data_IF_952200634346
#
_entry.id   IF_952200634346
#
_cell.length_a   1.000
_cell.length_b   1.000
_cell.length_c   1.000
_cell.angle_alpha   90.00
_cell.angle_beta   90.00
_cell.angle_gamma   90.00
#
_symmetry.space_group_name_H-M   'P 1'
#
loop_
_entity.id
_entity.type
_entity.pdbx_description
1 polymer ?
#
# COMPACT_ATOMS: atom_id res chain seq x y z
N UNK A 1 9.57 6.96 5.28
CA UNK A 1 8.32 6.68 5.18
C UNK A 1 8.72 5.57 3.91
N UNK A 2 7.93 4.50 3.66
CA UNK A 2 7.74 3.54 2.86
C UNK A 2 7.21 4.17 1.95
N UNK A 3 7.62 4.25 0.37
CA UNK A 3 6.27 4.68 -0.77
C UNK A 3 6.29 3.18 -1.26
N UNK A 4 4.82 3.79 -1.80
CA UNK A 4 4.14 2.13 -1.86
C UNK A 4 3.60 2.77 -3.93
N UNK A 5 3.85 1.94 -4.83
CA UNK A 5 3.24 1.64 -5.57
C UNK A 5 2.16 0.85 -6.18
N UNK A 6 0.66 1.05 -6.70
CA UNK A 6 -0.51 0.15 -6.57
C UNK A 6 -0.22 -0.12 -8.07
N UNK A 7 -0.17 -1.02 -8.87
CA UNK A 7 -0.85 -1.74 -9.94
C UNK A 7 -1.89 -2.64 -9.94
N UNK A 8 -2.74 -2.21 -10.72
CA UNK A 8 -4.64 -2.86 -10.37
C UNK A 8 -4.63 -3.14 -11.57
N UNK A 9 -5.66 -4.18 -12.24
CA UNK A 9 -5.61 -4.64 -13.27
C UNK A 9 -7.29 -5.38 -12.64
N UNK A 10 -8.05 -5.10 -13.86
CA UNK A 10 -8.99 -5.65 -14.05
C UNK A 10 -9.81 -6.89 -15.05
N UNK A 11 -10.16 -8.22 -15.26
CA UNK A 11 -10.30 -9.14 -16.10
C UNK A 11 -11.29 -10.00 -15.49
N UNK A 12 -12.29 -9.82 -16.52
CA UNK A 12 -13.81 -10.36 -16.36
C UNK A 12 -14.45 -10.06 -15.36
N UNK A 13 -14.15 -8.97 -14.93
CA UNK A 13 -14.88 -8.43 -13.80
C UNK A 13 -14.17 -8.80 -11.96
N UNK A 14 -13.05 -9.39 -12.55
CA UNK A 14 -12.73 -9.99 -11.06
C UNK A 14 -10.53 -8.74 -11.10
N UNK A 15 -10.90 -8.26 -10.20
CA UNK A 15 -9.25 -7.54 -9.69
C UNK A 15 -8.24 -8.18 -9.30
N UNK A 16 -7.46 -7.77 -9.96
CA UNK A 16 -5.76 -8.28 -9.87
C UNK A 16 -4.99 -7.28 -9.68
N UNK A 17 -4.45 -7.79 -8.33
CA UNK A 17 -2.95 -5.94 -8.17
C UNK A 17 -1.88 -6.41 -7.25
N UNK A 18 -0.91 -5.99 -7.28
CA UNK A 18 0.18 -5.78 -6.96
C UNK A 18 0.89 -4.29 -6.33
N UNK A 19 0.93 -4.30 -4.86
CA UNK A 19 1.89 -3.64 -4.56
C UNK A 19 3.02 -3.70 -4.24
N UNK A 20 4.22 -2.62 -4.87
CA UNK A 20 5.47 -2.76 -4.69
C UNK A 20 5.90 -1.45 -3.79
N UNK A 21 6.54 -2.49 -2.44
CA UNK A 21 7.14 -0.96 -1.35
C UNK A 21 8.60 -1.22 -1.48
N UNK A 22 8.54 0.40 -0.96
CA UNK A 22 10.44 1.11 -1.11
C UNK A 22 10.41 1.19 0.20
N UNK A 23 12.05 0.95 0.25
CA UNK A 23 13.00 0.89 1.39
C UNK A 23 13.72 2.23 1.03
N UNK A 24 13.11 3.51 1.42
CA UNK A 24 13.70 4.69 1.27
C UNK A 24 14.90 5.58 2.38
N UNK A 25 15.96 4.81 2.09
CA UNK A 25 17.12 5.72 2.91
C UNK A 25 17.46 7.25 2.88
N UNK A 26 17.65 7.67 3.82
CA UNK A 26 18.58 9.40 3.03
C UNK A 26 19.83 8.91 3.26
N UNK A 27 20.65 9.99 2.37
CA UNK A 27 22.08 9.53 1.94
C UNK A 27 22.47 10.88 2.81
N UNK A 28 23.85 10.72 3.01
CA UNK A 28 25.00 11.49 3.85
C UNK A 28 24.56 13.02 2.95
N UNK A 29 24.12 13.28 1.70
CA UNK A 29 24.09 14.26 1.17
C UNK A 29 22.15 15.11 1.45
N UNK A 30 21.77 14.22 1.89
CA UNK A 30 20.16 14.62 2.05
C UNK A 30 19.24 14.20 1.42
N UNK A 31 19.51 13.33 0.54
CA UNK A 31 19.30 12.78 -0.84
C UNK A 31 17.96 11.95 -0.19
N UNK A 32 16.89 11.78 -0.94
CA UNK A 32 15.83 10.04 -0.38
C UNK A 32 16.69 9.52 -1.74
N UNK A 33 17.15 8.00 -1.12
CA UNK A 33 17.52 6.77 -2.30
C UNK A 33 16.39 5.82 -2.14
N UNK A 34 16.37 5.19 -3.09
CA UNK A 34 15.63 4.16 -2.86
C UNK A 34 16.60 2.17 -2.97
N UNK A 35 16.94 1.98 -1.32
CA UNK A 35 17.95 0.99 -1.15
C UNK A 35 17.24 -0.15 -1.19
N UNK A 36 15.98 -0.52 -1.45
CA UNK A 36 14.95 -2.29 -1.82
C UNK A 36 13.81 -1.69 -2.02
N UNK A 37 13.33 -2.90 -2.81
CA UNK A 37 11.75 -2.96 -3.19
C UNK A 37 11.36 -4.55 -2.79
N UNK A 38 10.38 -4.11 -2.45
CA UNK A 38 8.97 -5.53 -2.37
C UNK A 38 8.18 -5.50 -2.88
N UNK A 39 7.52 -6.74 -3.83
CA UNK A 39 6.49 -6.88 -4.88
C UNK A 39 5.61 -7.70 -4.09
N UNK A 40 4.36 -7.35 -3.62
CA UNK A 40 3.67 -8.28 -2.93
C UNK A 40 2.01 -8.02 -3.59
N UNK A 41 1.73 -9.24 -4.05
CA UNK A 41 0.40 -9.63 -4.42
C UNK A 41 -0.54 -9.38 -3.70
N UNK A 42 -1.67 -8.29 -4.21
CA UNK A 42 -3.21 -8.17 -3.50
C UNK A 42 -3.75 -9.68 -3.16
N UNK A 43 -4.04 -9.49 -2.07
CA UNK A 43 -5.09 -11.11 -1.73
C UNK A 43 -6.79 -10.27 -1.69
N UNK A 44 -7.55 -10.45 -2.14
CA UNK A 44 -9.42 -10.51 -2.62
C UNK A 44 -9.20 -8.94 -2.80
N UNK A 45 -9.14 -8.86 -3.98
CA UNK A 45 -8.92 -6.83 -4.20
C UNK A 45 -10.57 -6.55 -4.13
N UNK A 46 -11.13 -5.90 -3.74
CA UNK A 46 -11.96 -5.22 -3.95
C UNK A 46 -12.49 -3.89 -3.96
N UNK A 47 -13.06 -3.38 -4.99
CA UNK A 47 -13.57 -1.66 -5.25
C UNK A 47 -14.71 -1.85 -5.69
N UNK A 48 -15.35 0.12 -4.34
CA UNK A 48 -16.62 -0.29 -4.40
C UNK A 48 -16.99 1.36 -5.17
N UNK A 49 -16.51 1.79 -5.90
CA UNK A 49 -16.33 2.97 -6.40
C UNK A 49 -15.13 4.19 -5.99
N UNK A 50 -15.37 4.22 -4.59
CA UNK A 50 -15.08 4.98 -3.64
C UNK A 50 -13.29 4.42 -3.02
N UNK A 51 -13.56 3.66 -2.87
CA UNK A 51 -12.58 2.63 -2.04
C UNK A 51 -11.66 1.17 -2.11
N UNK A 52 -10.81 1.31 -2.91
CA UNK A 52 -10.27 0.00 -3.17
C UNK A 52 -9.77 -1.06 -1.79
N UNK A 53 -10.16 -1.96 -1.48
CA UNK A 53 -9.72 -2.78 -0.06
C UNK A 53 -9.17 -4.22 -0.61
N UNK A 54 -8.16 -4.77 0.15
CA UNK A 54 -7.25 -5.75 -0.28
C UNK A 54 -6.53 -6.17 0.79
N UNK A 55 -5.99 -7.21 0.73
CA UNK A 55 -5.09 -8.01 1.59
C UNK A 55 -4.03 -8.17 1.16
N UNK A 56 -2.72 -8.12 2.46
CA UNK A 56 -1.50 -8.63 2.12
C UNK A 56 -1.11 -9.57 2.78
N UNK A 57 -0.06 -10.64 2.53
CA UNK A 57 0.69 -11.57 3.33
C UNK A 57 2.07 -11.12 3.66
N UNK A 58 2.14 -10.66 4.66
CA UNK A 58 3.27 -10.00 5.44
C UNK A 58 4.41 -10.87 4.94
N UNK A 59 5.94 -10.81 5.31
CA UNK A 59 6.72 -12.01 5.12
C UNK A 59 6.56 -13.17 6.28
N UNK A 60 5.79 -12.51 8.19
CA UNK A 60 5.61 -13.77 8.90
C UNK A 60 4.62 -14.66 8.30
N UNK A 61 4.07 -14.60 7.44
CA UNK A 61 2.85 -15.39 7.11
C UNK A 61 1.44 -14.48 7.39
N UNK A 62 1.42 -13.61 7.81
CA UNK A 62 -0.03 -12.61 8.46
C UNK A 62 -0.50 -12.19 7.31
N UNK A 63 -1.64 -12.23 7.46
CA UNK A 63 -2.84 -11.46 6.39
C UNK A 63 -2.80 -10.05 7.27
N UNK A 64 -2.49 -8.97 6.53
CA UNK A 64 -2.68 -7.96 6.80
C UNK A 64 -3.81 -6.83 6.03
N UNK A 65 -5.35 -6.62 6.80
CA UNK A 65 -6.51 -5.50 6.13
C UNK A 65 -5.77 -4.50 5.42
N UNK A 66 -5.58 -3.89 4.01
CA UNK A 66 -5.77 -2.63 3.58
C UNK A 66 -6.92 -2.16 2.88
N UNK A 67 -6.90 -0.92 3.33
CA UNK A 67 -7.92 -0.07 2.42
C UNK A 67 -7.32 1.26 2.38
N UNK A 68 -7.58 1.80 0.60
CA UNK A 68 -6.77 2.75 0.25
C UNK A 68 -8.75 3.65 0.20
N UNK A 69 -8.28 4.71 -0.13
CA UNK A 69 -9.12 5.64 -0.04
C UNK A 69 -8.80 6.29 -1.60
N UNK A 70 -9.86 6.50 -2.45
CA UNK A 70 -9.32 7.51 -3.82
C UNK A 70 -9.29 8.68 -3.60
N UNK A 71 -8.33 9.55 -3.84
CA UNK A 71 -8.65 11.42 -3.88
C UNK A 71 -8.50 11.72 -5.02
N UNK A 72 -7.92 11.21 -6.12
CA UNK A 72 -8.35 11.84 -7.41
C UNK A 72 -6.90 11.31 -8.31
N UNK A 73 -6.81 11.21 -9.24
CA UNK A 73 -5.60 11.02 -10.48
C UNK A 73 -5.24 10.28 -9.96
N UNK A 74 -5.55 9.23 -10.18
CA UNK A 74 -4.37 7.80 -9.65
C UNK A 74 -3.65 7.92 -8.57
N UNK A 75 -4.00 8.98 -7.01
CA UNK A 75 -3.30 8.47 -6.05
C UNK A 75 -4.37 8.42 -4.87
N UNK A 76 -4.14 7.65 -3.64
CA UNK A 76 -4.83 7.15 -2.41
C UNK A 76 -4.15 7.36 -1.27
N UNK A 77 -5.00 7.88 -0.24
CA UNK A 77 -4.91 7.89 0.93
C UNK A 77 -5.05 6.54 1.91
N UNK A 78 -4.13 5.52 2.30
CA UNK A 78 -4.34 4.49 3.13
C UNK A 78 -4.90 5.49 4.43
N UNK A 79 -6.43 4.60 4.27
CA UNK A 79 -6.74 4.92 5.45
C UNK A 79 -7.05 3.16 6.54
N UNK A 80 -5.68 3.70 7.09
CA UNK A 80 -4.84 2.33 8.13
C UNK A 80 -6.11 1.97 8.67
N UNK A 81 -6.73 0.97 9.14
CA UNK A 81 -7.23 0.44 10.60
C UNK A 81 -6.39 0.40 11.15
N UNK A 82 -5.72 1.02 12.67
CA UNK A 82 -4.55 0.44 13.68
C UNK A 82 -4.79 -1.09 13.54
N UNK A 83 -3.99 -1.86 12.99
CA UNK A 83 -3.40 -2.57 13.71
C UNK A 83 -2.77 -2.86 15.30
N UNK A 84 -3.29 -3.09 16.27
CA UNK A 84 -3.01 -2.29 17.92
C UNK A 84 -1.96 -3.92 17.73
N UNK A 85 -0.51 -3.68 17.36
CA UNK A 85 0.26 -4.75 18.24
C UNK A 85 -0.19 -4.56 19.44
N UNK A 86 0.01 -5.33 20.92
CA UNK A 86 0.12 -5.29 21.70
C UNK A 86 1.36 -4.98 22.97
N UNK A 87 1.60 -4.17 22.15
CA UNK A 87 2.59 -3.17 23.26
C UNK A 87 2.24 -1.53 22.55
N UNK A 88 1.42 -0.92 23.68
CA UNK A 88 1.25 0.32 23.23
C UNK A 88 1.98 1.33 23.08
N UNK A 89 2.53 1.57 21.85
CA UNK A 89 2.63 2.52 21.25
C UNK A 89 2.17 3.39 19.99
N UNK A 90 1.04 4.36 20.26
CA UNK A 90 0.44 4.80 19.34
C UNK A 90 1.37 5.47 18.61
N UNK A 91 2.03 5.04 17.33
CA UNK A 91 3.08 5.60 16.43
C UNK A 91 1.93 6.27 15.63
N UNK A 92 1.41 7.53 15.12
CA UNK A 92 0.87 7.85 14.44
C UNK A 92 1.80 7.61 12.79
N UNK A 93 0.56 7.35 12.58
CA UNK A 93 0.95 6.39 10.80
C UNK A 93 1.14 7.89 10.30
N UNK A 94 2.38 8.43 10.11
CA UNK A 94 2.17 9.77 8.95
C UNK A 94 1.81 8.85 7.84
N UNK A 95 0.83 9.79 7.19
CA UNK A 95 0.42 9.09 6.13
C UNK A 95 1.02 8.62 4.86
N UNK A 96 0.57 7.35 4.60
CA UNK A 96 1.42 6.69 3.26
C UNK A 96 1.00 7.18 2.18
N UNK A 97 1.29 8.39 1.25
CA UNK A 97 0.74 8.62 0.23
C UNK A 97 1.37 7.58 -1.35
N UNK A 98 -0.13 7.02 -1.43
CA UNK A 98 0.15 5.86 -2.49
C UNK A 98 -0.04 6.01 -3.79
N UNK A 99 0.45 6.36 -4.90
CA UNK A 99 0.62 6.07 -6.46
C UNK A 99 0.29 5.15 -7.23
N UNK A 100 -1.03 5.12 -7.65
CA UNK A 100 -1.27 4.13 -8.60
C UNK A 100 -1.49 4.13 -9.61
N UNK A 101 -1.23 3.19 -10.50
CA UNK A 101 -1.26 3.52 -11.92
C UNK A 101 -2.02 2.38 -12.21
N UNK A 102 -3.25 2.51 -13.37
CA UNK A 102 -4.11 1.59 -13.57
C UNK A 102 -3.22 1.57 -15.14
N UNK A 103 -3.20 -0.31 -14.75
CA UNK A 103 -2.76 -1.25 -16.02
C UNK A 103 -3.65 -1.09 -16.87
N UNK A 104 -3.84 -0.29 -18.19
CA UNK A 104 -4.85 -0.71 -19.26
C UNK A 104 -5.07 -1.92 -19.85
#
# INVERSE_FOLDING_TARGET
>A
MPAADLKIAEKDGKLSGRVTFYLIHQSADGRREVGGEEDIDMLEPSFDGQRLTFKLKNPSGETVPMALRLTGDGEGELATQVTVGDRGERRESRGMVVKMKRVK
#
